data_IF_120137376102
#
_entry.id   IF_120137376102
#
_cell.length_a   1.000
_cell.length_b   1.000
_cell.length_c   1.000
_cell.angle_alpha   90.00
_cell.angle_beta   90.00
_cell.angle_gamma   90.00
#
_symmetry.space_group_name_H-M   'P 1'
#
loop_
_entity.id
_entity.type
_entity.pdbx_description
1 polymer ?
#
# COMPACT_ATOMS: atom_id res chain seq x y z
N UNK A 1 11.75 -4.13 -6.97
CA UNK A 1 10.75 -3.13 -6.87
C UNK A 1 10.99 -2.18 -6.35
N UNK A 2 10.28 -0.72 -6.87
CA UNK A 2 10.58 0.55 -6.36
C UNK A 2 10.91 0.69 -4.94
N UNK A 3 9.89 -0.16 -3.83
CA UNK A 3 9.54 -0.45 -2.75
C UNK A 3 10.85 -0.83 -1.58
N UNK A 4 11.47 -1.72 -2.32
CA UNK A 4 12.10 -2.72 -1.90
C UNK A 4 13.82 -2.13 -1.39
N UNK A 5 14.09 -0.97 -2.31
CA UNK A 5 15.06 0.41 -2.33
C UNK A 5 14.71 1.06 -1.17
N UNK A 6 13.46 1.12 -0.85
CA UNK A 6 13.26 1.64 0.68
C UNK A 6 13.16 1.17 1.55
N UNK A 7 13.46 -0.13 1.91
CA UNK A 7 13.28 -1.07 2.38
C UNK A 7 11.83 -1.43 3.06
N UNK A 8 11.24 -1.67 2.04
CA UNK A 8 9.77 -1.62 2.55
C UNK A 8 9.32 -3.04 1.50
N UNK A 9 9.28 -4.39 2.47
CA UNK A 9 9.19 -5.41 1.81
C UNK A 9 7.45 -6.36 2.63
N UNK A 10 6.96 -5.25 3.22
CA UNK A 10 6.06 -6.18 3.50
C UNK A 10 5.07 -5.46 3.69
N UNK A 11 3.31 -6.03 3.51
CA UNK A 11 2.49 -5.08 3.49
C UNK A 11 1.68 -4.20 4.69
N UNK A 12 2.26 -5.08 5.88
CA UNK A 12 2.16 -4.46 7.19
C UNK A 12 2.95 -2.86 7.36
N UNK A 13 4.24 -3.10 6.81
CA UNK A 13 5.18 -1.06 7.03
C UNK A 13 4.08 -0.42 6.03
N UNK A 14 3.32 -0.79 4.59
CA UNK A 14 2.39 0.04 3.88
C UNK A 14 1.72 0.52 4.60
N UNK A 15 0.62 -0.51 5.49
CA UNK A 15 -0.57 -0.27 5.96
C UNK A 15 -0.16 0.57 7.54
N UNK A 16 1.03 0.68 7.58
CA UNK A 16 1.19 1.89 9.17
C UNK A 16 1.33 3.17 8.61
N UNK A 17 1.61 3.33 6.91
CA UNK A 17 2.08 4.62 6.56
C UNK A 17 1.13 5.79 7.03
N UNK A 18 1.45 6.92 7.61
CA UNK A 18 1.61 7.94 8.34
C UNK A 18 0.55 8.69 6.71
N UNK A 19 0.02 10.06 6.66
CA UNK A 19 -0.14 10.86 5.35
C UNK A 19 0.63 11.27 4.78
N UNK A 20 2.27 11.96 6.08
CA UNK A 20 3.11 12.67 5.83
C UNK A 20 4.34 11.69 4.74
N UNK A 21 4.18 10.63 5.50
CA UNK A 21 5.04 9.01 4.99
C UNK A 21 4.47 8.87 3.79
N UNK A 22 3.38 8.95 3.49
CA UNK A 22 2.53 8.48 1.76
C UNK A 22 2.83 9.78 1.39
N UNK A 23 2.45 10.97 1.62
CA UNK A 23 3.41 12.23 0.74
C UNK A 23 4.82 12.38 0.55
N UNK A 24 5.50 11.96 1.20
CA UNK A 24 7.02 11.48 1.39
C UNK A 24 7.22 10.68 -0.03
N UNK A 25 6.93 9.51 0.15
CA UNK A 25 6.91 8.36 -0.39
C UNK A 25 6.62 9.09 -1.89
N UNK A 26 4.94 9.73 -1.99
CA UNK A 26 4.70 9.29 -3.83
C UNK A 26 5.54 10.77 -3.96
N UNK A 27 6.01 11.57 -3.68
CA UNK A 27 6.92 12.47 -4.01
C UNK A 27 8.45 11.98 -4.16
N UNK A 28 8.64 11.46 -3.65
CA UNK A 28 10.44 10.07 -3.50
C UNK A 28 10.41 10.07 -5.04
N UNK A 29 9.29 8.84 -5.04
CA UNK A 29 9.02 7.90 -6.02
C UNK A 29 8.48 8.48 -7.58
N UNK A 30 7.93 9.52 -7.46
CA UNK A 30 7.38 10.66 -8.40
C UNK A 30 6.37 9.91 -8.46
N UNK A 31 5.58 8.88 -7.90
CA UNK A 31 4.17 8.33 -8.18
C UNK A 31 2.38 9.68 -8.52
N UNK A 32 3.17 10.67 -8.51
CA UNK A 32 2.02 11.31 -8.77
C UNK A 32 0.79 11.26 -8.28
N UNK A 33 0.84 11.34 -6.97
CA UNK A 33 -0.72 10.79 -5.95
C UNK A 33 -1.36 9.33 -5.85
N UNK A 34 -0.19 8.49 -6.56
CA UNK A 34 -0.90 7.32 -6.62
C UNK A 34 -1.40 6.43 -5.37
N UNK A 35 -0.50 6.46 -4.45
CA UNK A 35 -0.72 6.09 -3.27
C UNK A 35 -2.22 6.54 -2.27
N UNK A 36 -2.50 7.87 -2.75
CA UNK A 36 -3.71 8.32 -2.63
C UNK A 36 -4.95 7.41 -3.22
N UNK A 37 -4.95 7.66 -4.64
CA UNK A 37 -5.97 7.59 -5.34
C UNK A 37 -6.16 6.04 -5.90
N UNK A 38 -4.81 5.37 -5.67
CA UNK A 38 -5.42 3.83 -5.06
C UNK A 38 -5.48 3.46 -4.08
N UNK A 39 -5.67 3.75 -2.64
CA UNK A 39 -6.08 3.66 -1.74
C UNK A 39 -5.00 2.45 -1.14
N UNK A 40 -3.52 2.38 -1.69
CA UNK A 40 -2.56 1.93 -1.26
C UNK A 40 -2.46 1.20 -0.20
N UNK A 41 -2.67 2.23 1.59
CA UNK A 41 -2.64 1.85 2.75
C UNK A 41 -4.04 0.80 3.28
N UNK A 42 -5.16 1.21 2.68
CA UNK A 42 -6.38 0.37 2.92
C UNK A 42 -5.96 -1.37 2.17
N UNK A 43 -5.34 -1.04 1.19
CA UNK A 43 -5.48 -2.33 0.31
C UNK A 43 -4.56 -3.19 0.84
N UNK A 44 -3.02 -2.41 1.10
CA UNK A 44 -2.17 -3.06 2.24
C UNK A 44 -2.82 -3.50 3.90
N UNK A 45 -3.67 -2.83 4.32
CA UNK A 45 -4.08 -3.40 5.28
C UNK A 45 -5.12 -4.68 5.42
N UNK A 46 -5.83 -4.49 3.99
CA UNK A 46 -6.31 -6.15 4.15
C UNK A 46 -5.70 -7.22 3.29
N UNK A 47 -4.42 -6.63 3.10
CA UNK A 47 -3.50 -8.10 2.59
C UNK A 47 -2.62 -8.26 4.27
N UNK A 48 -1.93 -7.64 4.87
CA UNK A 48 -1.55 -7.20 6.19
C UNK A 48 -2.57 -8.26 6.70
N UNK A 49 -3.66 -8.20 7.05
CA UNK A 49 -5.01 -8.70 8.20
C UNK A 49 -5.17 -10.35 7.88
N UNK A 50 -5.14 -10.56 6.64
CA UNK A 50 -5.52 -11.64 6.04
C UNK A 50 -5.18 -11.90 4.56
N UNK A 51 -4.38 -11.72 3.60
CA UNK A 51 -4.19 -11.46 2.85
C UNK A 51 -4.82 -11.63 1.79
N UNK A 52 -4.70 -12.64 0.29
CA UNK A 52 -5.61 -12.50 -0.81
C UNK A 52 -7.17 -12.56 -0.24
N UNK A 53 -7.58 -13.36 0.34
CA UNK A 53 -8.75 -14.06 1.08
C UNK A 53 -9.37 -12.24 1.66
N UNK A 54 -8.63 -12.08 2.87
CA UNK A 54 -9.42 -10.54 3.20
C UNK A 54 -9.30 -9.50 2.05
N UNK A 55 -8.61 -9.47 0.75
CA UNK A 55 -8.42 -8.52 0.43
C UNK A 55 -9.81 -8.58 -0.60
N UNK A 56 -9.92 -9.72 -1.34
CA UNK A 56 -11.55 -10.07 -2.05
C UNK A 56 -12.68 -9.72 -1.12
N UNK A 57 -12.18 -9.95 0.03
CA UNK A 57 -13.47 -9.62 1.05
C UNK A 57 -13.74 -8.07 1.35
N UNK A 58 -12.79 -7.68 1.05
CA UNK A 58 -12.78 -6.21 1.37
C UNK A 58 -13.40 -5.19 0.16
N UNK A 59 -12.52 -5.87 -0.99
CA UNK A 59 -12.56 -5.51 -2.27
C UNK A 59 -13.47 -5.67 -3.37
N UNK A 60 -14.01 -7.22 -3.23
CA UNK A 60 -14.54 -7.50 -4.03
C UNK A 60 -14.09 -8.53 -5.15
N UNK A 61 -12.21 -8.19 -5.00
CA UNK A 61 -11.74 -8.38 -6.13
C UNK A 61 -10.33 -9.03 -6.25
N UNK A 62 -9.98 -9.83 -6.82
CA UNK A 62 -8.46 -10.27 -6.22
C UNK A 62 -7.33 -8.85 -6.21
N UNK A 63 -6.37 -8.77 -5.36
CA UNK A 63 -5.04 -7.83 -6.08
C UNK A 63 -4.79 -8.15 -7.55
N UNK A 64 -4.70 -7.13 -8.07
CA UNK A 64 -4.02 -7.00 -9.29
C UNK A 64 -2.44 -6.58 -9.08
#
# INVERSE_FOLDING_TARGET
GILHSLDIFTYAQVASWTKAEREWVDGYLSLRGRIEREDWVKQAKALAKGGVAEYIRVFGKKPV
#
